data_IF_769288988661
#
_entry.id   IF_769288988661
#
_cell.length_a   1.000
_cell.length_b   1.000
_cell.length_c   1.000
_cell.angle_alpha   90.00
_cell.angle_beta   90.00
_cell.angle_gamma   90.00
#
_symmetry.space_group_name_H-M   'P 1'
#
loop_
_entity.id
_entity.type
_entity.pdbx_description
1 polymer ?
#
# COMPACT_ATOMS: atom_id res chain seq x y z
N UNK A 1 18.89 -0.25 5.76
CA UNK A 1 18.04 1.47 4.48
C UNK A 1 17.31 0.53 3.30
N UNK A 2 15.87 -0.09 3.78
CA UNK A 2 15.06 -0.63 2.60
C UNK A 2 14.77 0.26 1.96
N UNK A 3 15.34 -0.34 0.53
CA UNK A 3 14.24 0.10 -0.71
C UNK A 3 13.05 -0.42 -1.45
N UNK A 4 13.55 -1.54 -0.77
CA UNK A 4 12.35 -2.33 -1.03
C UNK A 4 11.33 -3.34 -0.44
N UNK A 5 10.00 -3.56 -0.21
CA UNK A 5 9.49 -3.77 1.20
C UNK A 5 8.48 -4.73 0.85
N UNK A 6 8.17 -6.22 0.51
CA UNK A 6 6.99 -6.79 0.37
C UNK A 6 6.80 -7.84 1.02
N UNK A 7 5.16 -7.54 1.65
CA UNK A 7 4.24 -8.63 2.06
C UNK A 7 3.33 -9.11 1.10
N UNK A 8 3.09 -9.46 -0.03
CA UNK A 8 2.34 -10.00 -0.98
C UNK A 8 2.13 -11.63 -0.86
N UNK A 9 2.93 -11.88 0.32
CA UNK A 9 1.95 -13.26 0.91
C UNK A 9 1.72 -13.22 2.83
N UNK A 10 1.81 -11.73 2.73
CA UNK A 10 1.69 -11.55 4.13
C UNK A 10 0.34 -10.91 4.54
N UNK A 11 -0.38 -11.56 5.67
CA UNK A 11 -2.03 -10.86 5.91
C UNK A 11 -1.64 -10.05 6.98
N UNK A 12 -1.06 -8.47 6.59
CA UNK A 12 -0.49 -7.26 7.46
C UNK A 12 -1.80 -6.44 7.88
N UNK A 13 -2.47 -6.32 9.06
CA UNK A 13 -3.27 -5.35 9.34
C UNK A 13 -2.35 -3.89 9.60
N UNK A 14 -3.25 -2.87 9.08
CA UNK A 14 -2.75 -1.26 9.12
C UNK A 14 -1.97 -1.25 10.16
N UNK A 15 -2.39 -1.55 11.72
CA UNK A 15 -1.74 -1.91 13.10
C UNK A 15 -0.61 -2.28 13.37
N UNK A 16 -0.43 -3.41 12.48
CA UNK A 16 0.69 -4.12 12.52
C UNK A 16 1.91 -3.40 11.57
N UNK A 17 1.17 -2.60 10.42
CA UNK A 17 2.00 -2.29 9.22
C UNK A 17 2.61 -0.50 9.64
N UNK A 18 1.78 -0.11 10.76
CA UNK A 18 2.24 1.52 10.73
C UNK A 18 3.59 1.61 11.87
N UNK A 19 4.16 0.74 12.62
CA UNK A 19 5.03 0.86 13.73
C UNK A 19 6.40 0.83 12.79
N UNK A 20 6.33 -0.33 11.65
CA UNK A 20 7.79 -0.23 11.10
C UNK A 20 7.59 0.39 9.89
N UNK A 21 6.33 0.92 9.13
CA UNK A 21 6.97 1.33 7.74
C UNK A 21 7.01 3.08 8.11
N UNK A 22 6.66 3.59 9.42
CA UNK A 22 6.86 5.40 9.73
C UNK A 22 8.76 5.53 9.83
N UNK A 23 9.12 4.21 9.80
CA UNK A 23 10.62 4.25 10.05
C UNK A 23 11.23 3.91 8.43
N UNK A 24 10.48 3.94 7.73
CA UNK A 24 10.97 3.09 5.93
C UNK A 24 10.72 4.29 4.73
N UNK A 25 11.41 5.31 5.21
CA UNK A 25 11.83 6.92 4.79
C UNK A 25 12.45 6.54 3.02
N UNK A 26 13.13 5.39 2.80
CA UNK A 26 13.70 5.46 1.52
C UNK A 26 13.00 4.24 0.58
N UNK A 27 11.69 3.73 0.70
CA UNK A 27 11.37 2.54 -0.22
C UNK A 27 10.65 3.34 -1.71
N UNK A 28 11.15 2.68 -2.62
CA UNK A 28 11.10 2.82 -3.71
C UNK A 28 9.77 1.96 -4.41
N UNK A 29 9.78 0.12 -3.70
CA UNK A 29 9.01 -0.40 -4.14
C UNK A 29 8.42 -1.35 -2.87
N UNK A 30 7.15 -1.15 -2.66
CA UNK A 30 6.15 -1.26 -2.01
C UNK A 30 4.99 -2.47 -2.67
N UNK A 31 4.89 -3.15 -1.94
CA UNK A 31 4.04 -4.40 -2.63
C UNK A 31 3.71 -4.95 -1.08
N UNK A 32 2.03 -5.18 -1.54
CA UNK A 32 1.36 -5.46 -0.02
C UNK A 32 -0.19 -6.27 -0.50
N UNK A 33 -0.54 -7.06 0.32
CA UNK A 33 -2.26 -7.61 0.08
C UNK A 33 -2.82 -6.50 0.71
N UNK A 34 -3.81 -6.82 -0.09
CA UNK A 34 -5.46 -5.40 0.83
C UNK A 34 -6.16 -5.39 2.46
N UNK A 35 -5.71 -6.46 2.62
CA UNK A 35 -5.45 -6.10 4.33
C UNK A 35 -5.25 -5.12 5.17
N UNK A 36 -3.82 -4.51 4.13
CA UNK A 36 -3.44 -2.94 4.97
C UNK A 36 -4.37 -1.81 5.38
N UNK A 37 -5.90 -2.33 4.13
CA UNK A 37 -7.09 -0.88 4.21
C UNK A 37 -6.28 0.34 3.70
N UNK A 38 -7.16 1.06 3.67
CA UNK A 38 -6.88 2.60 3.09
C UNK A 38 -6.13 3.50 4.07
N UNK A 39 -6.22 2.47 5.58
CA UNK A 39 -5.48 3.18 6.74
C UNK A 39 -3.79 2.67 6.36
N UNK A 40 -3.25 1.95 5.58
CA UNK A 40 -2.26 1.19 5.76
C UNK A 40 -1.16 2.04 4.32
N UNK A 41 -2.03 2.36 3.63
CA UNK A 41 -1.68 2.76 2.38
C UNK A 41 -1.81 4.65 2.85
N UNK A 42 -2.40 5.24 3.50
CA UNK A 42 -2.24 6.60 4.29
C UNK A 42 -0.82 6.77 5.19
N UNK A 43 -0.28 5.43 5.91
CA UNK A 43 0.56 5.45 6.35
C UNK A 43 1.83 5.61 5.32
N UNK A 44 1.94 4.57 4.32
CA UNK A 44 2.67 4.59 3.58
C UNK A 44 3.07 5.80 2.62
N UNK A 45 1.41 6.65 2.19
CA UNK A 45 1.91 7.77 1.59
C UNK A 45 2.45 9.03 2.63
N UNK A 46 1.94 8.35 3.92
CA UNK A 46 2.94 10.05 5.06
C UNK A 46 4.11 9.60 4.73
N UNK A 47 5.23 8.08 4.61
CA UNK A 47 5.92 8.50 5.26
C UNK A 47 7.07 7.98 3.98
N UNK A 48 6.38 7.42 2.69
CA UNK A 48 7.76 7.02 1.84
C UNK A 48 7.21 7.80 0.92
N UNK A 49 7.97 9.02 1.05
CA UNK A 49 8.07 9.89 -0.23
C UNK A 49 8.91 9.67 -1.74
N UNK A 50 9.82 8.38 -1.52
CA UNK A 50 10.69 8.15 -2.77
C UNK A 50 9.93 6.94 -3.52
N UNK A 51 8.05 6.74 -3.02
CA UNK A 51 7.83 5.30 -3.78
C UNK A 51 7.61 5.74 -4.79
N UNK A 52 8.26 4.60 -5.85
CA UNK A 52 8.11 4.59 -7.53
C UNK A 52 6.80 3.79 -7.98
N UNK A 53 7.22 2.77 -7.13
CA UNK A 53 6.36 1.34 -7.51
C UNK A 53 5.27 0.54 -6.14
N UNK A 54 3.96 0.60 -6.58
CA UNK A 54 2.76 0.12 -5.64
C UNK A 54 2.30 -1.03 -6.43
N UNK A 55 2.36 -2.17 -5.33
CA UNK A 55 1.21 -3.14 -5.82
C UNK A 55 0.45 -3.55 -4.61
N UNK A 56 -0.60 -3.35 -4.73
CA UNK A 56 -1.60 -3.77 -3.64
C UNK A 56 -2.01 -5.05 -4.47
N UNK A 57 -2.13 -6.12 -3.69
CA UNK A 57 -2.90 -7.36 -4.10
C UNK A 57 -4.51 -7.68 -3.04
N UNK A 58 -5.07 -8.16 -3.98
CA UNK A 58 -6.52 -8.84 -3.11
C UNK A 58 -5.70 -10.63 -2.27
N UNK A 59 -6.65 -10.56 -1.22
CA UNK A 59 -6.47 -11.57 -0.41
C UNK A 59 -7.26 -12.66 -0.81
N UNK A 60 -8.55 -12.32 -1.48
CA UNK A 60 -9.44 -13.23 -2.15
C UNK A 60 -10.05 -12.58 -3.49
N UNK A 61 -9.31 -12.98 -4.96
CA UNK A 61 -9.62 -12.27 -5.96
C UNK A 61 -11.42 -12.79 -6.35
N UNK A 62 -12.11 -13.53 -5.28
CA UNK A 62 -13.51 -14.14 -5.88
C UNK A 62 -14.78 -12.60 -4.93
N UNK A 63 -13.88 -12.03 -4.32
CA UNK A 63 -14.87 -11.30 -3.57
C UNK A 63 -15.42 -10.31 -4.51
N UNK A 64 -16.75 -10.18 -4.56
CA UNK A 64 -17.76 -8.82 -4.72
C UNK A 64 -18.29 -7.76 -4.16
N UNK A 65 -17.49 -7.69 -3.25
CA UNK A 65 -17.62 -6.48 -2.09
C UNK A 65 -16.76 -5.04 -2.61
N UNK A 66 -16.80 -3.91 -2.38
CA UNK A 66 -15.79 -3.50 -2.02
C UNK A 66 -14.58 -3.61 -1.06
N UNK A 67 -14.11 -3.40 -1.81
CA UNK A 67 -12.66 -4.10 -1.31
C UNK A 67 -11.92 -3.39 0.27
N UNK A 68 -10.75 -3.73 0.83
CA UNK A 68 -10.59 -3.00 1.93
C UNK A 68 -9.89 -1.67 1.61
N UNK A 69 -8.96 -2.46 0.55
CA UNK A 69 -9.21 -0.84 -0.04
C UNK A 69 -9.25 0.03 -0.62
N UNK A 70 -9.59 1.44 -1.40
CA UNK A 70 -10.86 1.91 -1.89
C UNK A 70 -9.95 2.97 -2.61
N UNK A 71 -10.87 4.09 -3.05
CA UNK A 71 -10.64 4.97 -3.82
C UNK A 71 -9.78 6.46 -2.82
N UNK A 72 -9.68 6.17 -0.95
CA UNK A 72 -9.49 6.68 -0.47
C UNK A 72 -8.18 6.56 -0.20
N UNK A 73 -7.13 5.22 -0.25
CA UNK A 73 -6.05 4.82 0.15
C UNK A 73 -5.20 5.38 -1.22
N UNK A 74 -5.93 4.91 -2.50
CA UNK A 74 -5.23 5.51 -3.65
C UNK A 74 -4.80 6.96 -4.08
N UNK A 75 -5.83 7.64 -3.66
CA UNK A 75 -5.19 9.30 -3.34
C UNK A 75 -4.77 9.78 -2.67
N UNK A 76 -4.56 8.91 -1.09
CA UNK A 76 -3.68 9.46 -0.25
C UNK A 76 -2.54 8.94 -1.00
N UNK A 77 -2.05 8.17 -1.53
CA UNK A 77 -1.15 7.64 -2.40
C UNK A 77 -0.19 8.53 -3.42
N UNK A 78 -1.73 9.06 -4.27
CA UNK A 78 -1.00 10.16 -5.22
C UNK A 78 -0.60 11.36 -4.63
N UNK A 79 -1.23 11.97 -3.72
CA UNK A 79 -0.94 12.99 -2.95
C UNK A 79 0.15 12.42 -2.22
N UNK A 80 0.30 11.65 -1.58
CA UNK A 80 1.91 11.54 -0.81
C UNK A 80 3.24 11.28 -1.27
N UNK A 81 3.18 10.37 -2.39
CA UNK A 81 4.09 9.67 -3.05
C UNK A 81 4.18 10.58 -4.44
N UNK A 82 4.85 11.68 -4.54
CA UNK A 82 4.97 12.25 -5.86
C UNK A 82 5.96 11.92 -6.59
N UNK A 83 6.37 10.83 -6.33
CA UNK A 83 7.57 9.83 -7.25
C UNK A 83 6.97 8.57 -8.02
N UNK A 84 5.61 8.15 -7.74
CA UNK A 84 5.03 7.14 -8.84
C UNK A 84 5.54 6.92 -9.35
N UNK A 85 5.80 6.12 -10.11
CA UNK A 85 5.92 6.15 -11.51
C UNK A 85 5.10 4.56 -12.40
N UNK A 86 4.58 3.54 -11.55
CA UNK A 86 3.82 2.37 -11.49
C UNK A 86 3.08 1.89 -10.30
N UNK A 87 1.79 1.73 -10.80
CA UNK A 87 0.89 1.00 -9.73
C UNK A 87 0.01 -0.02 -10.53
N UNK A 88 -0.45 -1.42 -9.56
CA UNK A 88 -0.78 -1.97 -9.81
C UNK A 88 -2.06 -2.13 -8.74
N UNK A 89 -2.93 -2.30 -8.47
CA UNK A 89 -4.43 -2.32 -8.12
C UNK A 89 -5.52 -3.07 -8.49
N UNK A 90 -6.09 -3.72 -7.40
CA UNK A 90 -7.16 -4.16 -7.94
C UNK A 90 -8.59 -4.04 -7.38
N UNK A 91 -9.73 -3.62 -8.16
CA UNK A 91 -10.93 -2.89 -7.43
C UNK A 91 -11.93 -4.15 -7.77
N UNK A 92 -12.68 -3.99 -7.05
CA UNK A 92 -13.97 -5.04 -7.31
C UNK A 92 -15.47 -4.14 -6.97
N UNK A 93 -16.00 -4.57 -7.85
CA UNK A 93 -17.51 -3.55 -8.32
C UNK A 93 -18.94 -4.21 -7.07
#
# INVERSE_FOLDING_TARGET
NLTSLTFSYANISPDMLRPFIRHCHNIRVFWALDSICDEGLEAVAATCKELRELRVFPIDAREDSEGPVSGVGLQAISAGCRKLESILYFCQR
#
